data_IF_341559028669
#
_entry.id   IF_341559028669
#
_cell.length_a   1.000
_cell.length_b   1.000
_cell.length_c   1.000
_cell.angle_alpha   90.00
_cell.angle_beta   90.00
_cell.angle_gamma   90.00
#
_symmetry.space_group_name_H-M   'P 1'
#
loop_
_entity.id
_entity.type
_entity.pdbx_description
1 polymer ?
#
# COMPACT_ATOMS: atom_id res chain seq x y z
N UNK A 1 -33.66 -38.56 -31.38
CA UNK A 1 -34.68 -38.77 -30.31
C UNK A 1 -35.43 -37.64 -30.28
N UNK A 2 -36.64 -37.03 -30.76
CA UNK A 2 -37.24 -35.95 -30.28
C UNK A 2 -37.02 -35.36 -28.97
N UNK A 3 -37.58 -33.62 -28.86
CA UNK A 3 -38.49 -33.09 -28.33
C UNK A 3 -37.97 -31.86 -27.84
N UNK A 4 -38.32 -30.74 -28.81
CA UNK A 4 -40.08 -30.47 -29.38
C UNK A 4 -40.18 -29.59 -27.64
N UNK A 5 -40.13 -28.08 -27.53
CA UNK A 5 -41.05 -27.00 -27.51
C UNK A 5 -40.48 -25.55 -27.34
N UNK A 6 -40.56 -25.06 -28.52
CA UNK A 6 -41.79 -24.10 -28.80
C UNK A 6 -42.48 -23.49 -28.11
N UNK A 7 -42.14 -22.00 -27.72
CA UNK A 7 -42.95 -21.20 -27.43
C UNK A 7 -43.46 -20.35 -28.21
N UNK A 8 -44.20 -19.55 -29.01
CA UNK A 8 -44.89 -18.93 -29.76
C UNK A 8 -45.11 -17.72 -28.72
N UNK A 9 -44.36 -16.33 -29.78
CA UNK A 9 -44.77 -15.27 -29.60
C UNK A 9 -45.65 -14.53 -30.75
N UNK A 10 -46.75 -14.45 -30.86
CA UNK A 10 -47.96 -13.86 -31.74
C UNK A 10 -46.92 -12.80 -32.76
N UNK A 11 -47.54 -12.76 -33.96
CA UNK A 11 -47.22 -12.26 -34.99
C UNK A 11 -48.58 -11.32 -34.89
N UNK A 12 -48.96 -9.89 -33.81
CA UNK A 12 -49.58 -9.52 -34.27
C UNK A 12 -49.21 -8.57 -35.34
N UNK A 13 -49.93 -9.02 -36.57
CA UNK A 13 -50.31 -8.00 -37.53
C UNK A 13 -51.49 -7.44 -37.61
N UNK A 14 -50.99 -5.99 -36.85
CA UNK A 14 -52.68 -5.05 -37.16
C UNK A 14 -51.68 -4.17 -38.10
N UNK A 15 -52.58 -4.40 -39.47
CA UNK A 15 -52.67 -3.28 -40.24
C UNK A 15 -52.95 -1.85 -39.81
N UNK A 16 -52.51 -0.91 -39.94
CA UNK A 16 -52.14 0.28 -39.72
C UNK A 16 -50.70 0.72 -40.86
N UNK A 17 -51.74 1.67 -41.74
CA UNK A 17 -51.07 2.83 -42.83
C UNK A 17 -49.74 3.09 -41.83
N UNK A 18 -48.22 2.20 -42.88
CA UNK A 18 -46.93 2.78 -42.41
C UNK A 18 -46.94 4.53 -43.23
N UNK A 19 -47.37 5.38 -42.07
CA UNK A 19 -46.36 6.88 -42.26
C UNK A 19 -44.86 6.12 -41.91
N UNK A 20 -44.25 6.15 -42.63
CA UNK A 20 -42.75 5.81 -42.44
C UNK A 20 -42.31 7.19 -41.74
N UNK A 21 -42.68 7.43 -40.25
CA UNK A 21 -41.80 8.50 -39.89
C UNK A 21 -40.36 8.53 -40.21
N UNK A 22 -39.47 9.65 -40.22
CA UNK A 22 -38.03 9.32 -40.50
C UNK A 22 -37.97 8.54 -39.70
N UNK A 23 -36.69 7.39 -40.07
CA UNK A 23 -35.65 7.24 -39.02
C UNK A 23 -34.97 7.67 -38.52
N UNK A 24 -35.24 9.16 -37.41
CA UNK A 24 -34.16 9.55 -36.31
C UNK A 24 -33.13 8.69 -36.21
N UNK A 25 -31.96 8.63 -36.64
CA UNK A 25 -30.99 7.93 -36.26
C UNK A 25 -31.03 7.70 -34.27
N UNK A 26 -30.88 6.53 -34.54
CA UNK A 26 -31.05 6.25 -32.97
C UNK A 26 -29.73 7.64 -32.44
N UNK A 27 -29.96 8.46 -31.89
CA UNK A 27 -28.98 9.07 -31.16
C UNK A 27 -28.05 8.16 -30.71
N UNK A 28 -26.80 8.68 -31.28
CA UNK A 28 -25.40 7.80 -30.83
C UNK A 28 -25.00 7.65 -29.39
N UNK A 29 -25.32 6.07 -28.91
CA UNK A 29 -24.75 6.29 -27.68
C UNK A 29 -23.47 6.59 -27.12
N UNK A 30 -22.76 7.27 -26.77
CA UNK A 30 -21.61 6.99 -26.45
C UNK A 30 -21.23 7.73 -24.74
N UNK A 31 -19.65 7.52 -24.09
CA UNK A 31 -19.88 8.41 -22.82
C UNK A 31 -19.97 9.76 -23.03
N UNK A 32 -20.60 10.30 -22.17
CA UNK A 32 -21.23 11.70 -21.66
C UNK A 32 -22.13 12.20 -22.53
N UNK A 33 -23.01 11.95 -23.32
CA UNK A 33 -24.06 11.78 -24.04
C UNK A 33 -25.48 11.58 -23.20
N UNK A 34 -25.98 12.83 -23.30
CA UNK A 34 -27.48 12.78 -22.01
C UNK A 34 -28.22 11.75 -22.10
N UNK A 35 -28.62 11.41 -20.60
CA UNK A 35 -29.67 10.27 -20.80
C UNK A 35 -30.72 10.91 -19.63
N UNK A 36 -32.01 9.69 -20.25
CA UNK A 36 -33.16 10.79 -18.91
C UNK A 36 -33.18 9.97 -17.71
N UNK A 37 -33.46 8.37 -17.68
CA UNK A 37 -33.98 7.63 -16.66
C UNK A 37 -32.04 6.94 -16.20
N UNK A 38 -32.12 7.47 -14.88
CA UNK A 38 -31.54 6.73 -14.14
C UNK A 38 -31.33 4.97 -14.13
N UNK A 39 -30.02 4.18 -14.42
CA UNK A 39 -30.15 3.35 -14.33
C UNK A 39 -30.63 2.54 -14.93
N UNK A 40 -30.94 3.07 -16.62
CA UNK A 40 -31.32 2.73 -18.15
C UNK A 40 -30.29 1.98 -18.66
N UNK A 41 -30.13 1.12 -18.94
CA UNK A 41 -28.79 -0.14 -20.03
C UNK A 41 -29.44 0.30 -21.50
N UNK A 42 -28.46 0.09 -21.86
CA UNK A 42 -28.28 0.00 -23.38
C UNK A 42 -27.19 -0.51 -24.29
N UNK A 43 -27.14 -1.60 -25.07
CA UNK A 43 -25.97 -1.81 -25.59
C UNK A 43 -26.03 -1.21 -26.99
N UNK A 44 -24.70 -1.11 -27.71
CA UNK A 44 -24.44 -0.13 -28.87
C UNK A 44 -22.92 -0.27 -29.61
N UNK A 45 -22.96 -0.69 -30.37
CA UNK A 45 -21.54 -1.21 -30.97
C UNK A 45 -20.53 -2.19 -31.07
N UNK A 46 -21.10 -3.20 -29.87
CA UNK A 46 -20.14 -3.85 -28.72
C UNK A 46 -20.43 -3.86 -27.56
N UNK A 47 -21.10 -2.54 -27.03
CA UNK A 47 -20.54 -1.87 -25.48
C UNK A 47 -21.66 -2.22 -25.12
N UNK A 48 -21.57 -2.16 -23.78
CA UNK A 48 -22.66 -1.75 -22.94
C UNK A 48 -23.04 -0.23 -21.71
N UNK A 49 -23.78 0.23 -22.30
CA UNK A 49 -23.67 1.43 -21.29
C UNK A 49 -24.90 1.70 -20.20
N UNK A 50 -24.47 2.35 -19.22
CA UNK A 50 -25.86 2.62 -18.13
C UNK A 50 -25.62 4.01 -18.05
N UNK A 51 -27.15 4.69 -17.82
CA UNK A 51 -27.20 5.84 -17.71
C UNK A 51 -27.17 5.79 -15.92
N UNK A 52 -26.32 7.21 -15.66
CA UNK A 52 -25.83 7.39 -14.56
C UNK A 52 -24.74 8.83 -14.48
N UNK A 53 -24.86 9.21 -13.64
CA UNK A 53 -23.80 10.45 -13.38
C UNK A 53 -21.97 9.73 -13.28
N UNK A 54 -21.48 10.42 -13.98
CA UNK A 54 -20.07 10.12 -14.24
C UNK A 54 -18.94 10.17 -12.45
N UNK A 55 -18.68 8.99 -12.19
CA UNK A 55 -17.73 9.38 -10.87
C UNK A 55 -17.14 9.94 -10.55
N UNK A 56 -16.08 10.46 -11.94
CA UNK A 56 -15.13 11.41 -12.14
C UNK A 56 -15.69 12.51 -12.48
N UNK A 57 -16.77 13.07 -12.57
CA UNK A 57 -17.54 14.25 -12.36
C UNK A 57 -18.09 15.01 -11.13
N UNK A 58 -18.00 16.25 -11.32
CA UNK A 58 -18.68 17.35 -9.74
C UNK A 58 -20.03 17.15 -10.87
N UNK A 59 -19.99 17.16 -11.74
CA UNK A 59 -21.33 17.66 -12.50
C UNK A 59 -22.39 16.43 -12.13
N UNK A 60 -23.60 16.31 -11.24
CA UNK A 60 -25.05 15.71 -11.63
C UNK A 60 -25.74 15.36 -12.56
N UNK A 61 -25.26 15.66 -13.83
CA UNK A 61 -26.30 15.40 -15.21
C UNK A 61 -26.37 13.97 -15.45
N UNK A 62 -26.95 13.22 -15.47
CA UNK A 62 -27.36 11.91 -16.15
C UNK A 62 -26.59 12.25 -17.51
N UNK A 63 -25.69 10.92 -17.80
CA UNK A 63 -24.96 10.89 -19.36
C UNK A 63 -24.97 9.06 -18.97
N UNK A 64 -25.14 8.81 -20.69
CA UNK A 64 -24.39 7.34 -20.68
C UNK A 64 -23.00 7.18 -20.20
N UNK A 65 -23.08 6.30 -19.79
CA UNK A 65 -21.54 5.40 -19.51
C UNK A 65 -21.43 3.98 -19.84
N UNK A 66 -20.05 3.51 -19.91
CA UNK A 66 -19.76 2.52 -21.21
C UNK A 66 -19.45 1.77 -19.03
N UNK A 67 -20.04 0.40 -19.10
CA UNK A 67 -19.62 -0.22 -18.37
C UNK A 67 -17.82 -0.56 -17.67
N UNK A 68 -17.20 -0.44 -18.81
CA UNK A 68 -15.74 0.16 -18.28
C UNK A 68 -15.18 0.96 -17.54
N UNK A 69 -15.64 2.57 -18.07
CA UNK A 69 -15.79 3.76 -17.85
C UNK A 69 -16.14 3.62 -16.02
N UNK A 70 -17.18 3.00 -15.78
CA UNK A 70 -18.10 2.98 -14.35
C UNK A 70 -16.61 2.16 -13.40
N UNK A 71 -16.57 1.26 -14.03
CA UNK A 71 -15.61 0.34 -13.33
C UNK A 71 -14.61 1.05 -12.90
N UNK A 72 -13.53 1.78 -14.02
CA UNK A 72 -12.26 2.20 -13.84
C UNK A 72 -12.89 3.57 -12.87
N UNK A 73 -13.72 4.21 -13.06
CA UNK A 73 -13.86 5.27 -12.17
C UNK A 73 -14.01 4.96 -10.91
N UNK A 74 -14.86 3.95 -10.60
CA UNK A 74 -14.68 3.41 -9.15
C UNK A 74 -13.62 2.98 -9.06
N UNK A 75 -12.66 2.04 -9.41
CA UNK A 75 -11.36 1.53 -8.84
C UNK A 75 -10.47 2.47 -8.75
N UNK A 76 -10.63 3.70 -9.60
CA UNK A 76 -9.82 5.24 -9.19
C UNK A 76 -10.30 5.30 -7.43
N UNK A 77 -11.62 5.73 -7.38
CA UNK A 77 -12.09 6.23 -6.51
C UNK A 77 -11.72 5.64 -5.40
N UNK A 78 -11.76 4.14 -4.84
CA UNK A 78 -11.39 3.37 -3.95
C UNK A 78 -9.91 3.32 -3.89
N UNK A 79 -8.91 3.44 -4.86
CA UNK A 79 -7.83 3.80 -4.86
C UNK A 79 -7.35 4.66 -4.10
N UNK A 80 -8.05 5.54 -4.38
CA UNK A 80 -7.60 7.30 -3.58
C UNK A 80 -7.73 7.51 -2.35
N UNK A 81 -9.01 6.65 -2.15
CA UNK A 81 -9.13 6.44 -0.31
C UNK A 81 -8.35 5.82 0.31
N UNK A 82 -8.17 4.66 -0.40
CA UNK A 82 -7.00 3.82 0.79
C UNK A 82 -5.90 4.30 0.50
N UNK A 83 -5.28 5.09 -1.14
CA UNK A 83 -3.82 6.00 -0.30
C UNK A 83 -4.19 6.82 0.56
N UNK A 84 -5.38 7.41 0.55
CA UNK A 84 -5.29 8.48 1.69
C UNK A 84 -5.64 7.94 3.14
N UNK A 85 -5.61 7.06 3.20
CA UNK A 85 -6.29 5.94 4.36
C UNK A 85 -4.58 5.62 4.94
N UNK A 86 -3.73 5.37 3.95
CA UNK A 86 -2.53 4.55 3.90
C UNK A 86 -1.57 5.86 4.31
N UNK A 87 -2.05 6.88 3.40
CA UNK A 87 -0.73 7.95 4.13
C UNK A 87 -1.01 8.50 5.30
N UNK A 88 -2.36 8.46 5.83
CA UNK A 88 -2.38 8.94 7.33
C UNK A 88 -1.93 7.92 8.25
N UNK A 89 -1.95 6.45 7.89
CA UNK A 89 -0.98 5.67 9.07
C UNK A 89 0.39 5.76 9.09
N UNK A 90 0.78 5.74 7.73
CA UNK A 90 2.30 6.14 7.01
C UNK A 90 3.05 7.09 8.34
N UNK A 91 2.20 8.85 8.05
CA UNK A 91 2.60 9.85 9.01
C UNK A 91 2.43 9.53 10.56
N UNK A 92 1.64 8.71 10.91
CA UNK A 92 1.34 8.45 12.41
C UNK A 92 2.40 7.76 12.78
N UNK A 93 3.10 6.55 11.71
CA UNK A 93 3.99 5.88 12.30
C UNK A 93 5.25 6.66 12.37
N UNK A 94 5.76 7.68 11.91
CA UNK A 94 7.08 8.33 11.37
C UNK A 94 7.57 8.79 13.01
N UNK A 95 7.27 9.65 13.72
CA UNK A 95 6.85 9.56 15.29
C UNK A 95 7.18 8.69 16.24
N UNK A 96 6.30 7.22 15.67
CA UNK A 96 6.86 6.05 16.43
C UNK A 96 8.16 5.54 16.22
N UNK A 97 9.03 5.75 15.31
CA UNK A 97 9.95 4.98 14.50
C UNK A 97 10.72 5.95 15.03
N UNK A 98 10.95 7.59 15.19
CA UNK A 98 11.58 7.81 15.43
C UNK A 98 11.85 8.26 16.98
N UNK A 99 10.65 8.05 17.49
CA UNK A 99 10.97 7.60 19.27
C UNK A 99 11.67 6.59 19.85
N UNK A 100 11.86 5.75 18.61
CA UNK A 100 12.20 3.92 18.83
C UNK A 100 13.85 4.18 18.68
N UNK A 101 14.03 4.68 17.47
CA UNK A 101 15.58 5.45 16.63
C UNK A 101 16.10 6.13 18.25
N UNK A 102 15.23 6.84 18.66
CA UNK A 102 16.09 8.14 19.44
C UNK A 102 16.46 6.63 21.06
N UNK A 103 15.52 5.82 21.43
CA UNK A 103 15.63 5.03 22.78
C UNK A 103 17.07 4.10 22.03
N UNK A 104 16.97 2.86 20.73
CA UNK A 104 17.78 2.71 20.74
C UNK A 104 19.14 3.11 20.39
N UNK A 105 19.43 4.01 20.30
CA UNK A 105 20.60 5.13 20.18
C UNK A 105 21.10 5.88 21.40
N UNK A 106 20.17 5.47 22.53
CA UNK A 106 20.50 6.13 23.84
C UNK A 106 20.82 4.09 24.33
N UNK A 107 20.27 3.33 24.30
CA UNK A 107 21.08 2.01 24.47
C UNK A 107 21.84 1.53 23.85
N UNK A 108 22.18 2.05 22.67
CA UNK A 108 23.67 1.63 22.03
C UNK A 108 24.63 2.26 22.97
N UNK A 109 24.46 3.59 23.76
CA UNK A 109 25.81 4.54 24.08
C UNK A 109 25.78 3.94 25.56
N UNK A 110 24.57 3.44 26.29
CA UNK A 110 24.82 2.82 27.16
C UNK A 110 25.21 1.18 27.11
N UNK A 111 24.77 0.82 26.61
CA UNK A 111 25.98 -0.67 25.98
C UNK A 111 27.16 -0.90 25.77
N UNK A 112 27.74 0.42 25.07
CA UNK A 112 28.96 0.91 24.87
C UNK A 112 30.15 1.24 25.64
N UNK A 113 29.18 2.49 27.14
CA UNK A 113 29.69 2.15 28.25
C UNK A 113 30.12 0.89 29.28
N UNK A 114 29.08 -0.10 29.04
CA UNK A 114 29.48 -1.29 29.65
C UNK A 114 30.50 -1.97 28.83
N UNK A 115 30.18 -2.04 27.74
CA UNK A 115 31.25 -2.27 27.34
C UNK A 115 33.02 -2.00 27.83
N UNK A 116 33.14 -1.18 27.49
CA UNK A 116 34.05 -0.33 27.62
C UNK A 116 34.75 -0.42 29.56
N UNK A 117 33.65 -0.52 30.48
CA UNK A 117 33.90 -1.07 32.09
C UNK A 117 34.33 -2.29 31.93
N UNK A 118 33.63 -3.18 31.38
CA UNK A 118 33.93 -4.91 30.98
C UNK A 118 35.45 -5.08 30.71
N UNK A 119 36.00 -3.97 29.50
CA UNK A 119 36.91 -4.54 29.04
C UNK A 119 38.55 -3.67 29.75
N UNK A 120 38.22 -2.95 31.02
CA UNK A 120 38.74 -2.03 31.84
C UNK A 120 39.20 -3.27 32.74
N UNK A 121 37.93 -3.89 33.13
CA UNK A 121 37.93 -5.18 34.42
C UNK A 121 38.64 -6.42 33.71
N UNK A 122 38.43 -6.65 32.47
CA UNK A 122 39.34 -7.53 31.81
C UNK A 122 40.91 -7.50 31.63
N UNK A 123 41.14 -6.47 31.88
CA UNK A 123 42.64 -5.49 31.37
C UNK A 123 43.72 -5.83 32.96
N UNK A 124 42.59 -5.44 33.93
CA UNK A 124 43.26 -5.28 35.23
C UNK A 124 42.80 -6.65 36.19
N UNK A 125 42.62 -7.92 35.29
CA UNK A 125 42.34 -8.90 35.95
C UNK A 125 43.33 -9.98 35.29
N UNK A 126 43.55 -9.36 33.90
CA UNK A 126 44.79 -10.23 33.25
C UNK A 126 46.23 -9.79 33.70
N UNK A 127 46.21 -8.37 34.11
CA UNK A 127 47.92 -7.74 35.02
C UNK A 127 47.81 -8.33 35.90
N UNK A 128 46.86 -8.63 37.02
CA UNK A 128 46.35 -9.50 38.17
C UNK A 128 47.19 -10.81 37.94
N UNK A 129 46.89 -11.75 37.12
CA UNK A 129 47.33 -12.49 37.04
C UNK A 129 48.15 -12.82 36.47
N UNK A 130 48.95 -11.85 35.25
CA UNK A 130 50.12 -11.72 35.48
C UNK A 130 51.27 -11.83 36.15
N UNK A 131 51.02 -10.85 37.14
CA UNK A 131 51.71 -10.68 38.70
C UNK A 131 51.74 -11.49 39.76
N UNK A 132 50.76 -12.72 39.43
CA UNK A 132 50.47 -13.48 40.30
C UNK A 132 51.21 -14.45 40.72
N UNK A 133 52.35 -15.30 42.05
CA UNK A 133 53.12 -15.72 41.62
C UNK A 133 53.03 -17.30 42.42
N UNK A 134 51.74 -17.22 43.05
CA UNK A 134 51.15 -18.92 43.50
C UNK A 134 49.98 -19.26 42.28
N UNK A 135 50.32 -20.35 42.09
CA UNK A 135 49.19 -21.13 41.33
C UNK A 135 47.56 -20.87 41.93
N UNK A 136 47.52 -21.44 43.64
CA UNK A 136 46.88 -20.97 44.28
C UNK A 136 45.66 -19.83 44.01
N UNK A 137 46.33 -18.77 43.62
CA UNK A 137 46.32 -17.45 42.77
C UNK A 137 45.62 -16.86 41.53
N UNK A 138 46.46 -17.83 40.79
CA UNK A 138 46.09 -17.89 39.45
C UNK A 138 45.04 -18.70 39.27
N UNK A 139 44.62 -19.73 39.36
CA UNK A 139 43.16 -20.43 39.77
C UNK A 139 42.08 -19.38 39.17
N UNK A 140 41.49 -18.71 40.20
CA UNK A 140 40.30 -18.00 40.32
C UNK A 140 40.82 -17.04 39.02
N UNK A 141 41.98 -16.14 39.19
CA UNK A 141 42.44 -14.86 37.81
C UNK A 141 42.14 -15.73 36.89
N UNK A 142 42.32 -16.76 36.08
CA UNK A 142 41.93 -17.31 35.27
C UNK A 142 40.77 -17.85 34.78
N UNK A 143 39.73 -17.69 35.93
CA UNK A 143 38.09 -17.92 35.49
C UNK A 143 37.75 -17.02 35.55
N UNK A 144 38.07 -15.89 35.95
CA UNK A 144 37.50 -14.33 36.18
C UNK A 144 38.28 -13.84 34.42
N UNK A 145 38.99 -13.68 34.22
CA UNK A 145 39.46 -13.77 32.76
C UNK A 145 38.33 -14.54 31.46
N UNK A 146 38.77 -15.63 31.70
CA UNK A 146 37.28 -16.28 30.87
C UNK A 146 35.98 -15.60 31.22
N UNK A 147 35.42 -15.43 32.31
CA UNK A 147 34.09 -14.70 32.48
C UNK A 147 34.05 -13.39 31.91
N UNK A 148 35.01 -12.53 32.49
CA UNK A 148 34.91 -11.10 31.58
C UNK A 148 35.20 -10.65 29.87
N UNK A 149 35.93 -11.94 29.53
CA UNK A 149 36.58 -12.49 28.00
C UNK A 149 34.71 -12.70 27.23
N UNK A 150 34.07 -13.47 27.80
CA UNK A 150 32.76 -13.73 27.70
C UNK A 150 31.85 -12.54 27.75
N UNK A 151 31.55 -11.99 29.04
CA UNK A 151 31.02 -10.60 28.74
C UNK A 151 31.38 -9.94 27.68
N UNK A 152 32.30 -9.21 27.25
CA UNK A 152 33.00 -8.33 26.48
C UNK A 152 32.50 -8.85 25.01
N UNK A 153 32.75 -10.75 25.04
CA UNK A 153 32.09 -10.75 23.37
C UNK A 153 30.31 -10.94 23.37
N UNK A 154 29.55 -10.92 24.22
CA UNK A 154 28.26 -10.54 24.63
C UNK A 154 27.97 -9.09 24.86
N UNK A 155 28.18 -8.23 25.04
CA UNK A 155 27.99 -6.49 24.86
C UNK A 155 28.48 -6.37 23.42
N UNK A 156 29.50 -6.83 23.04
CA UNK A 156 30.18 -6.69 21.50
C UNK A 156 28.84 -7.49 20.42
N UNK A 157 28.00 -8.46 20.86
CA UNK A 157 27.05 -8.91 19.85
C UNK A 157 25.62 -8.60 20.14
N UNK A 158 25.55 -7.72 21.49
CA UNK A 158 24.32 -6.80 21.80
C UNK A 158 24.57 -5.05 21.00
N UNK A 159 25.70 -5.01 20.77
CA UNK A 159 26.15 -3.76 20.25
C UNK A 159 25.79 -3.69 18.76
N UNK A 160 26.25 -4.70 18.33
CA UNK A 160 25.74 -5.49 16.62
C UNK A 160 24.27 -5.54 16.16
N UNK A 161 23.52 -6.12 17.64
CA UNK A 161 22.21 -6.45 17.23
C UNK A 161 21.63 -4.88 17.23
N UNK A 162 21.83 -4.22 18.62
CA UNK A 162 21.33 -3.00 18.53
C UNK A 162 21.50 -2.15 16.80
N UNK A 163 22.78 -1.90 16.81
CA UNK A 163 22.98 -1.16 15.12
C UNK A 163 22.53 -1.77 14.01
N UNK A 164 21.98 -2.81 14.11
CA UNK A 164 20.98 -4.06 13.03
C UNK A 164 19.47 -2.87 13.40
N UNK A 165 18.92 -3.13 14.73
CA UNK A 165 17.78 -2.58 15.02
C UNK A 165 17.57 -0.68 14.21
N UNK A 166 18.37 0.13 14.48
CA UNK A 166 18.54 0.99 14.43
C UNK A 166 18.93 1.50 12.83
N UNK A 167 19.55 0.73 11.96
CA UNK A 167 19.25 0.21 10.72
C UNK A 167 18.10 0.32 9.97
N UNK A 168 17.33 -0.81 10.77
CA UNK A 168 16.03 -1.44 9.98
C UNK A 168 14.68 -0.14 10.23
N UNK A 169 14.67 0.43 11.85
CA UNK A 169 13.66 1.25 11.52
C UNK A 169 14.29 2.81 10.81
N UNK A 170 15.69 3.02 10.58
CA UNK A 170 15.83 4.55 9.83
C UNK A 170 15.40 3.72 8.08
N UNK A 171 15.37 2.83 7.63
CA UNK A 171 15.19 2.56 6.89
C UNK A 171 13.02 2.32 6.55
N UNK A 172 12.87 1.83 7.49
CA UNK A 172 11.50 1.97 7.66
C UNK A 172 10.74 3.27 7.43
N UNK A 173 11.70 4.31 8.10
CA UNK A 173 11.24 5.79 7.97
C UNK A 173 11.43 6.29 7.02
N UNK A 174 12.49 5.91 6.18
CA UNK A 174 12.46 6.72 4.58
C UNK A 174 11.50 5.79 4.09
N UNK A 175 11.00 4.73 3.81
CA UNK A 175 9.68 4.18 3.26
C UNK A 175 8.66 5.13 3.56
N UNK A 176 8.21 5.11 4.73
CA UNK A 176 7.22 5.96 5.42
C UNK A 176 7.09 7.31 4.88
N UNK A 177 8.27 7.72 4.46
CA UNK A 177 8.48 9.25 3.98
C UNK A 177 7.82 9.36 2.62
N UNK A 178 8.79 8.21 1.74
CA UNK A 178 9.03 8.31 0.53
C UNK A 178 7.05 7.83 -0.31
N UNK A 179 6.55 6.40 0.60
CA UNK A 179 5.35 5.96 -0.20
C UNK A 179 4.55 6.82 -0.82
N UNK A 180 4.01 8.11 0.42
CA UNK A 180 2.89 8.60 0.08
C UNK A 180 2.98 9.85 -1.25
N UNK A 181 4.26 10.02 -1.79
CA UNK A 181 4.57 10.66 -3.16
C UNK A 181 4.53 9.40 -4.03
N UNK A 182 4.57 8.14 -4.31
CA UNK A 182 4.21 7.21 -4.85
C UNK A 182 2.99 6.93 -5.61
N UNK A 183 2.50 6.87 -4.07
CA UNK A 183 0.68 6.75 -4.23
C UNK A 183 0.15 7.27 -4.34
N UNK A 184 0.42 8.47 -4.56
CA UNK A 184 0.01 10.11 -4.97
C UNK A 184 0.40 10.05 -6.77
N UNK A 185 1.50 9.76 -7.01
CA UNK A 185 1.14 9.65 -8.63
C UNK A 185 0.69 8.38 -9.34
N UNK A 186 0.93 7.25 -8.70
CA UNK A 186 -0.34 6.22 -9.32
C UNK A 186 -1.45 6.46 -8.95
N UNK A 187 -1.64 7.56 -8.27
CA UNK A 187 -3.47 7.49 -8.07
C UNK A 187 -3.61 8.47 -9.46
N UNK A 188 -2.55 9.17 -9.60
CA UNK A 188 -2.60 10.41 -10.67
C UNK A 188 -3.23 9.64 -11.84
N UNK A 189 -2.06 9.11 -12.04
CA UNK A 189 -2.13 7.83 -13.54
C UNK A 189 -3.62 7.50 -13.63
N UNK A 190 -3.75 6.48 -12.35
CA UNK A 190 -5.46 5.67 -12.01
C UNK A 190 -6.12 6.49 -12.98
N UNK A 191 -6.38 7.76 -12.60
CA UNK A 191 -7.30 8.88 -12.43
C UNK A 191 -7.34 9.17 -14.19
N UNK A 192 -6.44 9.34 -14.72
CA UNK A 192 -5.71 9.65 -16.14
C UNK A 192 -6.49 8.62 -17.15
N UNK A 193 -6.07 7.47 -16.78
CA UNK A 193 -6.42 6.40 -17.02
C UNK A 193 -8.31 6.06 -17.15
N UNK A 194 -8.62 6.17 -16.25
CA UNK A 194 -9.86 6.08 -15.95
C UNK A 194 -10.99 7.10 -16.96
N UNK A 195 -10.08 8.61 -16.48
CA UNK A 195 -10.77 9.62 -17.88
C UNK A 195 -10.92 9.25 -19.13
N UNK A 196 -9.27 9.00 -19.79
CA UNK A 196 -9.65 8.31 -20.99
C UNK A 196 -10.41 7.17 -21.60
N UNK A 197 -10.96 6.70 -20.75
CA UNK A 197 -11.85 5.25 -20.55
C UNK A 197 -13.02 5.68 -20.67
N UNK A 198 -13.30 7.39 -19.74
CA UNK A 198 -14.70 7.95 -19.58
C UNK A 198 -14.99 8.45 -20.63
N UNK A 199 -13.95 9.50 -21.79
CA UNK A 199 -14.35 10.42 -22.66
C UNK A 199 -14.03 9.88 -23.90
N UNK A 200 -13.30 8.38 -24.32
CA UNK A 200 -13.26 8.17 -25.23
C UNK A 200 -14.68 6.94 -25.13
N UNK A 201 -15.66 6.87 -25.53
CA UNK A 201 -16.42 6.18 -25.29
C UNK A 201 -15.99 5.26 -27.26
N UNK A 202 -16.07 3.89 -27.00
CA UNK A 202 -15.74 3.16 -28.17
C UNK A 202 -16.97 3.14 -29.13
#
# INVERSE_FOLDING_TARGET
MRKLTTISMALIVAGGVMIAAPATAAPTISNGVACKKSGATISQSGFKYKCGTNPLSTNKKLTWLSIDCLTSANAYLKAAKDAAEITIKLAAQIPVIDLGITNEKADLVLTQAKLTETQAKLTETQAKLTAAKLDVEKKPLTAAVASWTAAVRAYTSKINAITLSIKKLESSRSTATSQPALLKADIANTKENARLICSNGF
#
